data_IF_172123572088
#
_entry.id   IF_172123572088
#
_cell.length_a   1.000
_cell.length_b   1.000
_cell.length_c   1.000
_cell.angle_alpha   90.00
_cell.angle_beta   90.00
_cell.angle_gamma   90.00
#
_symmetry.space_group_name_H-M   'P 1'
#
loop_
_entity.id
_entity.type
_entity.pdbx_description
1 polymer ?
#
# COMPACT_ATOMS: atom_id res chain seq x y z
N UNK A 1 -14.25 5.60 24.85
CA UNK A 1 -13.70 4.51 23.95
C UNK A 1 -13.79 3.27 24.83
N UNK A 2 -14.70 2.44 24.03
CA UNK A 2 -13.96 0.72 24.80
C UNK A 2 -12.87 0.66 25.44
N UNK A 3 -12.35 0.73 24.88
CA UNK A 3 -10.94 0.66 25.60
C UNK A 3 -10.76 1.35 26.71
N UNK A 4 -11.21 2.57 26.70
CA UNK A 4 -10.98 3.80 28.00
C UNK A 4 -12.23 3.38 29.08
N UNK A 5 -12.99 2.94 28.58
CA UNK A 5 -14.19 2.19 29.59
C UNK A 5 -13.56 1.40 30.28
N UNK A 6 -13.00 0.19 29.31
CA UNK A 6 -12.49 -1.07 30.29
C UNK A 6 -11.26 -0.20 31.13
N UNK A 7 -11.02 0.30 30.73
CA UNK A 7 -9.50 0.85 32.15
C UNK A 7 -9.96 1.44 33.24
N UNK A 8 -11.34 2.72 32.60
CA UNK A 8 -11.09 2.96 33.49
C UNK A 8 -12.41 3.12 34.76
N UNK A 9 -13.43 2.57 34.15
CA UNK A 9 -15.45 1.97 34.10
C UNK A 9 -15.17 0.55 34.95
N UNK A 10 -15.13 -0.49 34.08
CA UNK A 10 -15.36 -1.53 34.51
C UNK A 10 -14.41 -2.20 35.72
N UNK A 11 -12.86 -1.66 35.87
CA UNK A 11 -12.47 -2.20 36.56
C UNK A 11 -12.67 -1.58 38.04
N UNK A 12 -13.68 -0.52 38.27
CA UNK A 12 -14.33 -0.04 39.43
C UNK A 12 -15.63 -0.46 39.44
N UNK A 13 -16.53 -1.71 40.25
CA UNK A 13 -17.37 -2.02 40.67
C UNK A 13 -18.18 -1.24 41.08
N UNK A 14 -17.75 -0.21 41.97
CA UNK A 14 -18.70 0.77 42.88
C UNK A 14 -18.97 2.05 41.19
N UNK A 15 -18.32 2.15 40.47
CA UNK A 15 -18.78 2.96 39.37
C UNK A 15 -19.80 2.11 38.38
N UNK A 16 -18.80 1.19 38.01
CA UNK A 16 -19.85 0.34 36.83
C UNK A 16 -21.35 0.00 37.61
N UNK A 17 -21.31 -0.02 38.55
CA UNK A 17 -23.34 -0.61 38.93
C UNK A 17 -24.00 0.55 38.67
N UNK A 18 -23.24 1.92 38.81
CA UNK A 18 -24.12 3.62 38.63
C UNK A 18 -24.07 3.74 37.43
N UNK A 19 -23.53 3.09 36.54
CA UNK A 19 -23.75 3.55 35.13
C UNK A 19 -24.20 2.28 33.53
N UNK A 20 -25.39 2.79 33.39
CA UNK A 20 -25.60 1.69 32.21
C UNK A 20 -24.77 2.33 31.38
N UNK A 21 -24.08 1.05 30.21
CA UNK A 21 -23.61 1.66 29.65
C UNK A 21 -24.71 1.69 28.38
N UNK A 22 -24.47 2.62 27.79
CA UNK A 22 -25.32 3.16 26.26
C UNK A 22 -23.98 2.52 25.18
N UNK A 23 -24.30 1.70 24.12
CA UNK A 23 -23.50 1.76 23.22
C UNK A 23 -24.04 1.74 21.52
N UNK A 24 -23.33 2.97 21.26
CA UNK A 24 -23.04 3.93 20.21
C UNK A 24 -22.06 3.05 19.11
N UNK A 25 -23.05 2.39 18.08
CA UNK A 25 -22.42 1.77 16.87
C UNK A 25 -21.49 2.91 15.91
N UNK A 26 -20.76 2.37 14.98
CA UNK A 26 -20.53 2.67 13.72
C UNK A 26 -21.83 3.37 12.69
N UNK A 27 -21.80 4.77 12.07
CA UNK A 27 -23.02 4.56 11.54
C UNK A 27 -22.39 3.78 10.34
N UNK A 28 -23.30 3.86 9.44
CA UNK A 28 -23.35 3.24 8.01
C UNK A 28 -22.99 4.29 6.85
N UNK A 29 -22.05 4.06 5.83
CA UNK A 29 -21.89 4.91 5.02
C UNK A 29 -22.92 6.06 4.23
N UNK A 30 -24.33 5.59 4.27
CA UNK A 30 -25.30 6.80 3.69
C UNK A 30 -25.84 7.16 4.99
N UNK A 31 -25.70 6.91 6.13
CA UNK A 31 -25.71 8.00 7.75
C UNK A 31 -25.23 8.91 7.61
N UNK A 32 -23.20 8.55 7.54
CA UNK A 32 -22.06 9.01 7.79
C UNK A 32 -22.10 10.14 6.53
N UNK A 33 -22.73 9.89 5.91
CA UNK A 33 -22.66 11.02 4.03
C UNK A 33 -23.79 11.76 4.74
N UNK A 34 -25.20 11.81 5.61
CA UNK A 34 -25.85 12.47 5.48
C UNK A 34 -25.22 13.33 7.07
N UNK A 35 -24.74 12.92 7.66
CA UNK A 35 -24.41 13.83 8.73
C UNK A 35 -23.44 14.81 8.01
N UNK A 36 -22.54 14.15 7.10
CA UNK A 36 -21.16 15.42 6.96
C UNK A 36 -22.15 16.25 6.09
N UNK A 37 -22.91 16.37 5.26
CA UNK A 37 -23.88 17.20 4.54
C UNK A 37 -24.80 18.30 5.39
N UNK A 38 -25.04 17.68 6.99
CA UNK A 38 -25.36 18.57 7.86
C UNK A 38 -24.44 19.66 8.21
N UNK A 39 -23.17 19.01 8.19
CA UNK A 39 -21.67 19.49 8.84
C UNK A 39 -21.03 20.75 7.34
N UNK A 40 -21.47 20.32 6.51
CA UNK A 40 -20.61 20.93 5.78
C UNK A 40 -20.72 21.98 5.19
N UNK A 41 -21.55 22.97 5.72
CA UNK A 41 -22.17 24.67 5.24
C UNK A 41 -21.26 25.15 6.22
N UNK A 42 -21.02 24.45 7.77
CA UNK A 42 -19.85 24.89 8.65
C UNK A 42 -18.95 24.96 8.55
N UNK A 43 -18.24 24.19 7.63
CA UNK A 43 -16.81 23.68 6.92
C UNK A 43 -16.04 24.64 5.95
N UNK A 44 -17.44 24.91 4.85
CA UNK A 44 -17.58 25.68 3.49
C UNK A 44 -17.68 27.10 4.31
N UNK A 45 -18.03 27.49 5.60
CA UNK A 45 -18.02 28.82 5.72
C UNK A 45 -16.90 29.41 7.03
N UNK A 46 -15.95 28.37 7.66
CA UNK A 46 -15.39 28.14 8.00
C UNK A 46 -13.77 28.54 7.61
N UNK A 47 -13.60 27.45 6.10
CA UNK A 47 -12.30 27.30 5.41
C UNK A 47 -12.79 28.50 3.91
N UNK A 48 -13.86 28.94 3.93
CA UNK A 48 -13.94 29.86 2.66
C UNK A 48 -14.16 28.80 1.59
N UNK A 49 -14.32 27.77 1.18
CA UNK A 49 -14.44 26.95 0.56
C UNK A 49 -15.91 26.45 0.10
N UNK A 50 -16.17 25.56 -1.22
CA UNK A 50 -17.72 25.09 -1.19
C UNK A 50 -17.43 23.59 -1.65
N UNK A 51 -17.77 22.82 -0.98
CA UNK A 51 -17.80 21.29 -0.75
C UNK A 51 -19.19 21.10 -1.58
N UNK A 52 -19.01 20.18 -2.65
CA UNK A 52 -20.14 19.44 -3.15
C UNK A 52 -20.84 18.29 -3.06
N UNK A 53 -21.64 17.76 -3.01
CA UNK A 53 -22.27 16.37 -2.49
C UNK A 53 -21.79 15.29 -2.46
N UNK A 54 -21.05 15.14 -3.90
CA UNK A 54 -20.15 14.28 -4.54
C UNK A 54 -18.84 14.44 -3.70
N UNK A 55 -18.29 15.07 -3.38
CA UNK A 55 -17.21 15.33 -2.73
C UNK A 55 -17.20 15.01 -1.18
N UNK A 56 -18.38 15.36 -0.44
CA UNK A 56 -18.48 14.70 0.86
C UNK A 56 -18.68 13.07 0.99
N UNK A 57 -19.35 12.59 -0.17
CA UNK A 57 -19.87 11.06 -0.64
C UNK A 57 -18.28 10.39 -0.83
N UNK A 58 -17.38 11.21 -1.48
CA UNK A 58 -15.86 10.00 -1.67
C UNK A 58 -15.16 10.57 -0.70
N UNK A 59 -15.57 11.50 0.17
CA UNK A 59 -14.51 11.69 1.64
C UNK A 59 -15.03 10.42 2.20
N UNK A 60 -16.57 9.59 2.77
CA UNK A 60 -16.79 8.84 3.29
C UNK A 60 -15.98 7.67 2.70
N UNK A 61 -16.31 7.58 1.71
CA UNK A 61 -16.38 5.86 0.99
C UNK A 61 -14.22 6.02 0.88
N UNK A 62 -13.56 7.07 0.83
CA UNK A 62 -11.90 7.03 0.80
C UNK A 62 -11.79 6.97 2.09
N UNK A 63 -12.53 7.66 3.08
CA UNK A 63 -11.82 7.52 4.19
C UNK A 63 -12.13 5.48 5.06
N UNK A 64 -13.22 5.36 4.47
CA UNK A 64 -13.81 4.07 5.19
C UNK A 64 -12.87 3.15 4.07
N UNK A 65 -12.48 3.37 3.51
CA UNK A 65 -11.80 2.55 2.05
C UNK A 65 -9.68 2.59 3.09
N UNK A 66 -9.16 3.41 2.99
CA UNK A 66 -8.10 4.13 3.55
C UNK A 66 -7.73 4.51 4.78
N UNK A 67 -8.66 4.58 5.50
CA UNK A 67 -8.01 5.13 6.76
C UNK A 67 -8.96 3.80 7.96
N UNK A 68 -7.92 2.99 8.45
CA UNK A 68 -8.42 1.67 8.97
C UNK A 68 -8.28 1.71 10.42
N UNK A 69 -7.77 2.70 11.40
CA UNK A 69 -7.17 3.14 12.61
C UNK A 69 -8.47 3.99 13.32
N UNK A 70 -9.31 4.02 12.70
CA UNK A 70 -10.69 5.65 13.09
C UNK A 70 -12.00 4.93 12.82
N UNK A 71 -13.27 5.79 12.97
CA UNK A 71 -13.94 5.15 12.49
C UNK A 71 -14.96 6.26 12.31
N UNK A 72 -16.33 5.78 10.97
CA UNK A 72 -16.75 7.02 11.12
C UNK A 72 -18.00 7.01 12.01
N UNK A 73 -18.46 8.40 12.28
CA UNK A 73 -18.09 9.20 10.93
C UNK A 73 -16.39 10.64 10.90
N UNK A 74 -15.78 10.40 12.08
CA UNK A 74 -14.96 11.02 12.37
C UNK A 74 -13.99 11.56 11.23
N UNK A 75 -13.44 10.15 10.84
CA UNK A 75 -12.41 9.90 9.79
C UNK A 75 -12.83 10.76 8.68
N UNK A 76 -13.85 10.89 8.07
CA UNK A 76 -14.07 11.32 6.69
C UNK A 76 -14.50 13.23 7.21
N UNK A 77 -15.48 13.03 8.41
CA UNK A 77 -14.60 14.68 9.20
C UNK A 77 -13.50 15.11 9.31
N UNK A 78 -12.43 14.45 9.85
CA UNK A 78 -11.49 15.29 9.75
C UNK A 78 -10.79 15.19 8.73
N UNK A 79 -11.23 13.77 7.16
CA UNK A 79 -10.77 14.37 6.44
C UNK A 79 -10.84 15.19 4.99
N UNK A 80 -12.08 15.78 5.39
CA UNK A 80 -13.12 16.66 5.14
C UNK A 80 -12.50 18.35 5.58
N UNK A 81 -11.93 18.67 6.71
CA UNK A 81 -11.11 19.46 7.36
C UNK A 81 -9.74 19.79 7.16
N UNK A 82 -9.12 18.64 7.60
CA UNK A 82 -7.83 18.74 6.21
C UNK A 82 -7.44 19.32 5.07
N UNK A 83 -8.26 18.22 4.12
CA UNK A 83 -8.46 18.73 2.49
C UNK A 83 -8.37 20.32 2.59
N UNK A 84 -9.54 20.29 3.43
CA UNK A 84 -10.01 21.99 3.55
C UNK A 84 -8.87 23.13 4.02
N UNK A 85 -8.09 22.69 4.60
CA UNK A 85 -7.18 23.13 5.33
C UNK A 85 -5.66 23.25 4.10
N UNK A 86 -5.66 22.21 3.80
CA UNK A 86 -4.44 22.11 2.51
C UNK A 86 -4.30 22.90 1.41
N UNK A 87 -6.08 23.20 0.90
CA UNK A 87 -6.32 23.89 0.19
C UNK A 87 -6.30 25.66 0.41
N UNK A 88 -6.66 25.73 1.88
CA UNK A 88 -6.37 27.13 2.03
C UNK A 88 -5.01 27.74 2.01
N UNK A 89 -4.47 26.64 2.25
CA UNK A 89 -3.03 26.79 2.23
C UNK A 89 -2.22 27.02 0.80
N UNK A 90 -2.29 26.42 0.24
CA UNK A 90 -2.27 26.42 -1.58
C UNK A 90 -3.03 27.75 -2.17
N UNK A 91 -4.13 28.21 -1.35
CA UNK A 91 -4.94 29.30 -2.58
C UNK A 91 -4.10 30.29 -2.12
N UNK A 92 -4.15 31.60 -3.06
CA UNK A 92 -3.25 32.73 -2.57
C UNK A 92 -4.20 33.72 -1.94
N UNK A 93 -5.58 33.15 -2.95
CA UNK A 93 -6.68 34.22 -2.54
C UNK A 93 -7.84 33.91 -1.43
N UNK A 94 -7.63 32.58 -1.15
CA UNK A 94 -8.16 32.77 0.04
C UNK A 94 -7.33 33.43 1.55
N UNK A 95 -6.00 32.79 1.14
CA UNK A 95 -5.16 33.64 2.15
C UNK A 95 -5.64 34.88 2.57
N UNK A 96 -5.17 35.40 1.04
CA UNK A 96 -5.62 37.49 1.05
C UNK A 96 -7.00 37.64 1.63
N UNK A 97 -8.14 36.90 1.34
CA UNK A 97 -9.49 37.10 1.85
C UNK A 97 -9.45 37.13 3.33
N UNK A 98 -8.91 36.12 3.82
CA UNK A 98 -8.44 35.95 5.63
C UNK A 98 -7.88 36.80 6.32
N UNK A 99 -6.54 37.56 5.68
CA UNK A 99 -6.15 38.54 5.71
C UNK A 99 -6.68 39.40 5.88
N UNK A 100 -7.61 40.12 4.62
CA UNK A 100 -8.33 41.75 4.62
C UNK A 100 -9.31 41.58 5.64
N UNK A 101 -10.15 40.12 6.03
CA UNK A 101 -11.54 40.51 6.99
C UNK A 101 -10.58 40.23 8.04
N UNK A 102 -9.60 39.63 8.89
CA UNK A 102 -8.67 40.40 9.81
C UNK A 102 -8.45 41.84 10.28
N UNK A 103 -7.83 42.23 8.82
CA UNK A 103 -7.53 43.87 9.22
C UNK A 103 -8.62 44.71 9.06
N UNK A 104 -9.98 44.06 8.68
CA UNK A 104 -11.06 45.03 8.44
C UNK A 104 -11.75 44.84 10.04
N UNK A 105 -11.83 43.57 10.71
CA UNK A 105 -12.58 43.48 12.32
C UNK A 105 -11.55 44.22 13.08
N UNK A 106 -9.88 44.05 12.80
CA UNK A 106 -9.26 45.04 13.93
C UNK A 106 -9.37 46.68 13.56
N UNK A 107 -9.77 47.59 12.49
CA UNK A 107 -9.81 48.73 12.09
C UNK A 107 -11.16 49.17 12.48
N UNK A 108 -12.54 48.13 12.63
CA UNK A 108 -13.39 48.42 13.03
C UNK A 108 -13.44 48.53 14.42
N UNK A 109 -12.49 47.74 15.13
CA UNK A 109 -12.30 47.95 16.91
C UNK A 109 -11.93 49.04 17.02
N UNK A 110 -10.75 49.37 16.36
CA UNK A 110 -10.10 50.97 16.50
C UNK A 110 -10.93 52.03 16.39
N UNK A 111 -11.25 51.79 15.22
CA UNK A 111 -12.45 53.23 15.40
C UNK A 111 -13.72 52.82 16.61
N UNK A 112 -14.51 51.92 16.38
CA UNK A 112 -15.29 52.04 17.58
C UNK A 112 -14.35 52.50 19.12
N UNK A 113 -13.31 52.07 19.25
CA UNK A 113 -12.56 52.87 20.27
C UNK A 113 -12.98 53.93 20.58
N UNK A 114 -12.14 54.47 19.07
CA UNK A 114 -11.88 56.12 18.78
C UNK A 114 -13.22 57.20 18.86
N UNK A 115 -14.51 56.38 18.51
CA UNK A 115 -16.04 56.54 18.59
C UNK A 115 -15.92 56.89 20.32
N UNK A 116 -15.59 55.85 20.80
CA UNK A 116 -16.42 55.77 22.29
C UNK A 116 -15.52 57.22 23.50
N UNK A 117 -14.45 57.70 22.99
CA UNK A 117 -14.01 58.76 23.85
C UNK A 117 -14.70 59.92 23.90
N UNK A 118 -14.99 60.29 25.14
CA UNK A 118 -15.55 61.39 25.09
C UNK A 118 -15.09 62.92 24.83
N UNK A 119 -13.88 62.78 25.02
CA UNK A 119 -12.98 64.09 23.91
C UNK A 119 -11.96 63.60 22.91
N UNK A 120 -12.22 64.04 21.90
CA UNK A 120 -11.60 63.35 20.57
C UNK A 120 -10.27 64.68 20.28
N UNK A 121 -9.20 64.66 20.12
CA UNK A 121 -8.54 65.13 19.70
C UNK A 121 -8.12 65.55 18.28
N UNK A 122 -7.84 66.35 17.60
CA UNK A 122 -7.78 66.69 16.37
C UNK A 122 -7.26 65.48 15.17
N UNK A 123 -6.17 64.92 16.23
CA UNK A 123 -5.63 63.72 15.39
C UNK A 123 -5.99 62.52 15.11
N UNK A 124 -7.42 62.61 16.17
CA UNK A 124 -8.30 61.45 16.16
C UNK A 124 -9.22 61.76 15.01
N UNK A 125 -9.35 62.68 14.18
CA UNK A 125 -10.48 62.59 13.71
C UNK A 125 -9.87 62.34 12.26
N UNK A 126 -8.23 62.53 11.91
CA UNK A 126 -7.60 62.17 10.67
C UNK A 126 -7.11 60.73 10.71
N UNK A 127 -6.81 60.30 11.95
CA UNK A 127 -6.79 58.58 11.92
C UNK A 127 -8.20 58.40 11.75
N UNK A 128 -9.56 58.60 12.09
CA UNK A 128 -10.63 57.91 11.75
C UNK A 128 -10.69 58.03 9.80
N UNK A 129 -10.68 58.91 9.68
CA UNK A 129 -10.46 59.30 8.51
C UNK A 129 -9.60 58.62 7.28
N UNK A 130 -8.44 57.83 7.97
CA UNK A 130 -7.66 57.03 7.54
C UNK A 130 -7.86 55.58 7.58
N UNK A 131 -8.59 55.30 8.78
CA UNK A 131 -8.97 54.17 8.53
C UNK A 131 -10.28 53.98 7.51
N UNK A 132 -11.39 54.69 7.80
CA UNK A 132 -11.99 54.50 6.79
C UNK A 132 -11.77 54.50 5.41
N UNK A 133 -10.49 55.11 5.05
CA UNK A 133 -9.92 55.24 3.73
C UNK A 133 -9.71 54.01 3.33
N UNK A 134 -9.10 53.00 4.00
CA UNK A 134 -8.23 51.81 4.44
C UNK A 134 -9.31 50.75 3.91
N UNK A 135 -10.35 50.52 4.95
CA UNK A 135 -11.68 50.23 4.91
C UNK A 135 -12.52 49.77 3.50
N UNK A 136 -12.58 51.54 2.82
CA UNK A 136 -12.68 51.15 2.15
C UNK A 136 -11.98 50.58 1.10
N UNK A 137 -10.95 50.67 0.73
CA UNK A 137 -9.97 49.62 -0.02
C UNK A 137 -9.83 48.72 0.30
N UNK A 138 -9.94 47.89 0.88
CA UNK A 138 -9.92 46.56 1.47
C UNK A 138 -11.32 45.58 0.64
N UNK A 139 -12.12 46.57 1.40
CA UNK A 139 -13.36 46.08 1.04
C UNK A 139 -13.47 46.27 -0.12
N UNK A 140 -12.64 47.27 -1.08
CA UNK A 140 -13.11 47.13 -2.81
C UNK A 140 -12.11 45.61 -3.29
N UNK A 141 -10.94 45.70 -2.40
CA UNK A 141 -10.35 44.18 -2.62
C UNK A 141 -10.89 42.91 -2.58
N UNK A 142 -11.73 42.91 -1.21
CA UNK A 142 -12.23 41.97 -0.95
C UNK A 142 -13.32 41.64 -1.58
N UNK A 143 -14.55 42.62 -2.23
CA UNK A 143 -15.00 42.19 -2.97
C UNK A 143 -14.78 42.09 -4.54
N UNK A 144 -13.55 42.11 -5.05
CA UNK A 144 -12.42 42.17 -6.48
C UNK A 144 -12.53 40.29 -5.97
N UNK A 145 -12.29 39.84 -5.16
CA UNK A 145 -11.75 38.34 -4.50
C UNK A 145 -12.93 37.52 -4.50
N UNK A 146 -13.73 37.85 -3.90
CA UNK A 146 -15.29 37.46 -3.80
C UNK A 146 -16.08 37.08 -5.27
N UNK A 147 -15.97 38.44 -6.58
CA UNK A 147 -16.09 37.60 -7.28
C UNK A 147 -16.04 36.45 -8.17
N UNK A 148 -14.40 36.12 -7.90
CA UNK A 148 -13.90 35.32 -8.08
C UNK A 148 -14.58 33.70 -8.27
N UNK A 149 -15.45 33.79 -6.69
CA UNK A 149 -15.79 32.69 -6.20
C UNK A 149 -14.95 32.01 -5.35
N UNK A 150 -15.63 31.05 -4.57
CA UNK A 150 -15.32 30.30 -3.95
C UNK A 150 -14.32 29.10 -4.17
N UNK A 151 -13.07 28.83 -3.61
CA UNK A 151 -12.27 27.66 -4.87
C UNK A 151 -13.45 26.59 -4.31
N UNK A 152 -13.54 25.42 -5.00
CA UNK A 152 -14.06 23.80 -4.71
C UNK A 152 -12.81 22.95 -4.52
N UNK A 153 -13.35 22.21 -3.25
CA UNK A 153 -12.67 20.91 -2.47
C UNK A 153 -12.93 20.08 -3.83
N UNK A 154 -11.83 19.45 -4.17
CA UNK A 154 -11.74 18.39 -5.27
C UNK A 154 -10.96 17.17 -4.92
N UNK A 155 -11.57 15.87 -5.41
CA UNK A 155 -10.92 14.38 -5.56
C UNK A 155 -9.28 14.98 -4.92
N UNK A 156 -8.55 15.72 -5.86
CA UNK A 156 -7.43 15.49 -5.24
C UNK A 156 -7.12 16.43 -4.15
N UNK A 157 -7.65 17.14 -3.34
CA UNK A 157 -7.05 17.21 -2.15
C UNK A 157 -7.66 16.28 -1.30
N UNK A 158 -8.65 15.80 -0.79
CA UNK A 158 -9.32 14.37 -0.57
C UNK A 158 -7.67 13.36 -0.78
N UNK A 159 -7.45 13.27 -1.78
CA UNK A 159 -6.20 12.08 -1.91
C UNK A 159 -4.82 12.39 -1.23
N UNK A 160 -4.61 13.81 -1.98
CA UNK A 160 -3.60 13.87 -1.11
C UNK A 160 -3.58 14.11 0.73
N UNK A 161 -4.39 14.22 1.52
CA UNK A 161 -4.38 13.89 2.34
C UNK A 161 -4.39 12.59 2.65
N UNK A 162 -5.03 11.81 2.44
CA UNK A 162 -5.15 10.51 2.25
C UNK A 162 -3.52 9.98 2.42
N UNK A 163 -2.82 10.70 0.94
CA UNK A 163 -1.30 10.20 0.67
C UNK A 163 -0.27 10.65 2.00
N UNK A 164 -0.59 11.68 2.61
CA UNK A 164 -0.13 12.13 3.69
C UNK A 164 -0.66 11.60 4.99
N UNK A 165 -1.23 10.85 4.67
CA UNK A 165 -1.78 9.81 6.52
C UNK A 165 -1.54 8.49 6.44
N UNK A 166 -1.60 7.86 4.88
CA UNK A 166 -1.49 6.58 5.13
C UNK A 166 -0.02 6.55 3.66
N UNK A 167 0.59 7.38 3.31
CA UNK A 167 1.65 7.04 2.22
C UNK A 167 1.16 6.44 1.05
N UNK A 168 -0.09 6.07 0.79
CA UNK A 168 -0.56 6.26 -0.22
C UNK A 168 -0.95 7.00 -1.60
N UNK A 169 0.21 6.71 -2.56
CA UNK A 169 0.09 7.90 -3.54
C UNK A 169 -1.23 8.40 -4.23
N UNK A 170 -1.68 10.06 -4.15
CA UNK A 170 -2.39 10.27 -4.78
C UNK A 170 -2.88 9.83 -5.93
N UNK A 171 -2.36 9.81 -6.60
CA UNK A 171 -2.37 9.45 -8.11
C UNK A 171 -2.97 7.66 -8.40
N UNK A 172 -2.67 7.06 -7.05
CA UNK A 172 -3.82 5.47 -6.82
C UNK A 172 -4.93 5.94 -6.83
N UNK A 173 -5.33 6.83 -5.76
CA UNK A 173 -6.83 6.85 -5.44
C UNK A 173 -7.63 7.65 -6.42
N UNK A 174 -7.26 8.31 -7.56
CA UNK A 174 -8.00 8.76 -8.60
C UNK A 174 -8.48 7.40 -9.84
N UNK A 175 -9.22 8.19 -10.32
CA UNK A 175 -9.62 7.26 -11.51
C UNK A 175 -9.04 6.30 -12.42
N UNK A 176 -7.75 6.68 -12.64
CA UNK A 176 -7.03 5.92 -13.34
C UNK A 176 -6.11 4.86 -13.19
N UNK A 177 -7.03 3.68 -11.65
CA UNK A 177 -6.80 2.92 -11.13
C UNK A 177 -7.44 1.91 -11.99
N UNK A 178 -8.11 1.89 -12.42
CA UNK A 178 -9.41 0.82 -13.62
C UNK A 178 -7.94 0.54 -14.84
N UNK A 179 -7.53 2.21 -14.99
CA UNK A 179 -7.15 1.94 -16.59
C UNK A 179 -5.29 0.89 -15.71
N UNK A 180 -4.98 1.50 -14.83
CA UNK A 180 -3.58 0.68 -14.13
C UNK A 180 -3.82 -0.85 -13.87
N UNK A 181 -4.90 -1.27 -13.43
CA UNK A 181 -5.38 -2.59 -13.73
C UNK A 181 -5.86 -3.27 -14.74
N UNK A 182 -6.40 -2.49 -15.78
CA UNK A 182 -6.45 -2.86 -17.20
C UNK A 182 -5.09 -3.50 -17.59
N UNK A 183 -4.21 -2.66 -17.38
CA UNK A 183 -2.74 -3.29 -17.87
C UNK A 183 -1.57 -3.85 -16.93
N UNK A 184 -2.23 -4.15 -15.80
CA UNK A 184 -1.44 -4.98 -14.74
C UNK A 184 -0.98 -6.33 -15.60
N UNK A 185 -1.81 -6.92 -16.07
CA UNK A 185 -1.13 -8.25 -17.02
C UNK A 185 -0.34 -7.72 -17.74
N UNK A 186 -0.11 -7.03 -18.69
CA UNK A 186 1.09 -6.66 -19.34
C UNK A 186 2.30 -6.54 -18.82
N UNK A 187 1.98 -5.65 -17.88
CA UNK A 187 2.96 -4.84 -17.18
C UNK A 187 3.70 -6.23 -16.40
N UNK A 188 3.29 -7.13 -15.69
CA UNK A 188 3.51 -8.26 -14.74
C UNK A 188 4.40 -9.16 -16.22
N UNK A 189 3.98 -9.45 -17.15
CA UNK A 189 4.15 -10.05 -18.60
C UNK A 189 5.46 -9.67 -19.16
N UNK A 190 5.82 -8.37 -18.84
CA UNK A 190 7.36 -7.82 -19.28
C UNK A 190 8.23 -8.09 -18.20
N UNK A 191 7.98 -8.28 -17.32
CA UNK A 191 9.25 -8.86 -15.74
C UNK A 191 9.05 -10.29 -15.47
N UNK A 192 8.13 -10.95 -16.09
CA UNK A 192 7.87 -12.13 -15.72
C UNK A 192 7.80 -12.94 -17.04
N UNK A 193 8.77 -14.00 -17.25
CA UNK A 193 8.94 -14.80 -18.57
C UNK A 193 8.54 -16.25 -18.45
N UNK A 194 7.85 -16.32 -19.01
CA UNK A 194 7.39 -18.06 -19.17
C UNK A 194 6.44 -18.56 -18.18
N UNK A 195 5.65 -17.23 -17.55
CA UNK A 195 4.95 -17.70 -16.82
C UNK A 195 3.47 -17.01 -16.84
N UNK A 196 2.79 -17.35 -18.55
CA UNK A 196 1.65 -16.78 -19.08
C UNK A 196 0.42 -16.78 -17.87
N UNK A 197 0.19 -17.82 -17.77
CA UNK A 197 -1.24 -18.60 -17.32
C UNK A 197 -1.12 -17.40 -15.68
N UNK A 198 -0.09 -18.07 -15.18
CA UNK A 198 0.28 -17.78 -13.69
C UNK A 198 0.03 -16.60 -13.47
N UNK A 199 0.75 -15.28 -14.45
CA UNK A 199 0.50 -13.94 -14.34
C UNK A 199 -1.21 -13.04 -14.76
N UNK A 200 -1.71 -13.87 -15.70
CA UNK A 200 -3.26 -14.28 -15.87
C UNK A 200 -3.68 -14.30 -15.07
N UNK A 201 -4.16 -15.13 -14.02
CA UNK A 201 -4.57 -15.54 -12.73
C UNK A 201 -4.85 -15.01 -12.05
N UNK A 202 -3.56 -14.19 -11.88
CA UNK A 202 -2.89 -13.35 -10.61
C UNK A 202 -3.55 -11.90 -10.95
N UNK A 203 -3.47 -11.44 -12.12
CA UNK A 203 -3.91 -10.53 -12.64
C UNK A 203 -5.79 -10.13 -12.61
N UNK A 204 -6.15 -11.46 -12.88
CA UNK A 204 -8.22 -11.73 -12.96
C UNK A 204 -8.11 -11.47 -11.42
N UNK A 205 -7.51 -12.40 -10.70
CA UNK A 205 -7.97 -12.23 -9.11
C UNK A 205 -7.85 -11.14 -8.63
N UNK A 206 -7.02 -10.35 -9.09
CA UNK A 206 -6.97 -8.29 -8.39
C UNK A 206 -7.60 -7.92 -8.94
N UNK A 207 -7.87 -8.11 -10.26
CA UNK A 207 -8.86 -6.77 -11.23
C UNK A 207 -10.25 -7.28 -10.15
N UNK A 208 -10.73 -8.60 -10.18
CA UNK A 208 -12.03 -9.31 -9.38
C UNK A 208 -12.39 -8.45 -8.11
N UNK A 209 -11.03 -8.59 -7.38
CA UNK A 209 -11.21 -7.92 -5.89
C UNK A 209 -11.42 -6.78 -5.89
N UNK A 210 -10.63 -5.95 -6.50
CA UNK A 210 -10.17 -4.43 -6.64
C UNK A 210 -11.55 -3.36 -7.12
N UNK A 211 -12.68 -4.24 -7.64
CA UNK A 211 -13.76 -4.02 -8.42
C UNK A 211 -14.92 -4.01 -7.26
N UNK A 212 -14.75 -4.84 -6.50
CA UNK A 212 -15.27 -4.96 -5.37
C UNK A 212 -17.03 -5.93 -5.56
N UNK A 213 -16.40 -6.72 -6.59
CA UNK A 213 -18.18 -7.57 -6.85
C UNK A 213 -18.01 -8.71 -5.93
N UNK A 214 -17.07 -8.99 -5.05
CA UNK A 214 -16.99 -9.94 -4.12
C UNK A 214 -17.63 -9.05 -2.40
N UNK A 215 -18.73 -9.99 -1.98
CA UNK A 215 -19.71 -9.58 -1.00
C UNK A 215 -19.05 -9.72 0.18
N UNK A 216 -17.79 -10.02 0.23
CA UNK A 216 -17.13 -10.71 1.95
C UNK A 216 -15.73 -10.04 1.50
N UNK A 217 -15.61 -8.77 2.64
CA UNK A 217 -14.33 -8.55 2.81
C UNK A 217 -13.22 -9.08 3.22
N UNK A 218 -12.68 -9.46 2.42
CA UNK A 218 -11.35 -10.42 2.87
C UNK A 218 -10.26 -10.01 1.94
N UNK A 219 -8.77 -10.15 2.77
CA UNK A 219 -7.55 -10.00 1.49
C UNK A 219 -7.63 -11.10 0.39
N UNK A 220 -7.02 -10.71 -0.86
CA UNK A 220 -6.96 -11.60 -2.29
C UNK A 220 -5.79 -12.58 -1.60
N UNK A 221 -5.61 -14.38 -1.77
CA UNK A 221 -5.40 -15.27 -2.00
C UNK A 221 -4.74 -16.01 -2.70
N UNK A 222 -3.22 -16.50 -2.57
CA UNK A 222 -3.30 -17.54 -3.78
C UNK A 222 -1.99 -18.11 -3.30
N UNK A 223 -1.83 -19.66 -3.38
CA UNK A 223 -0.41 -20.46 -3.05
C UNK A 223 -0.12 -20.64 -4.68
N UNK A 224 1.36 -20.35 -4.36
CA UNK A 224 2.44 -20.33 -5.80
C UNK A 224 2.94 -22.06 -5.33
N UNK A 225 2.80 -22.70 -6.46
CA UNK A 225 3.64 -24.31 -6.94
C UNK A 225 3.94 -23.89 -7.64
N UNK A 226 5.51 -24.93 -7.14
CA UNK A 226 6.74 -25.47 -8.59
C UNK A 226 7.86 -25.24 -8.09
N UNK A 227 8.74 -25.35 -9.07
CA UNK A 227 9.63 -25.82 -8.55
C UNK A 227 10.78 -24.36 -8.04
N UNK A 228 11.84 -24.93 -7.29
CA UNK A 228 12.79 -23.37 -6.89
C UNK A 228 13.15 -22.60 -8.18
N UNK A 229 13.66 -21.33 -8.26
CA UNK A 229 14.24 -19.89 -8.67
C UNK A 229 13.24 -19.90 -10.18
N UNK A 230 11.80 -20.16 -10.35
CA UNK A 230 10.84 -20.34 -11.67
C UNK A 230 10.33 -18.85 -11.61
N UNK A 231 10.18 -18.03 -10.39
CA UNK A 231 9.93 -16.98 -10.37
C UNK A 231 8.74 -16.35 -9.54
N UNK A 232 8.49 -17.71 -8.82
CA UNK A 232 7.09 -17.00 -7.32
C UNK A 232 7.74 -15.67 -6.77
N UNK A 233 8.77 -15.82 -6.38
CA UNK A 233 9.23 -14.67 -5.42
C UNK A 233 8.97 -13.57 -5.97
N UNK A 234 9.39 -12.83 -7.37
CA UNK A 234 9.69 -12.09 -8.42
C UNK A 234 8.21 -11.84 -8.55
N UNK A 235 7.55 -12.65 -8.95
CA UNK A 235 6.17 -12.41 -9.13
C UNK A 235 5.79 -11.59 -8.28
N UNK A 236 5.96 -11.66 -7.18
CA UNK A 236 5.35 -11.32 -5.30
C UNK A 236 6.35 -9.43 -5.64
N UNK A 237 7.03 -9.74 -5.59
CA UNK A 237 7.44 -7.82 -5.45
C UNK A 237 7.22 -7.66 -6.90
N UNK A 238 6.82 -7.98 -7.81
CA UNK A 238 6.90 -7.34 -9.01
C UNK A 238 5.09 -6.95 -9.03
N UNK A 239 4.26 -7.72 -8.03
CA UNK A 239 2.96 -7.26 -7.81
C UNK A 239 2.96 -6.34 -6.89
N UNK A 240 3.96 -6.56 -5.72
CA UNK A 240 4.11 -5.58 -4.68
C UNK A 240 4.17 -4.15 -5.11
N UNK A 241 5.20 -3.84 -6.29
CA UNK A 241 5.62 -2.54 -6.85
C UNK A 241 4.70 -2.27 -7.75
N UNK A 242 4.35 -2.59 -8.52
CA UNK A 242 3.12 -2.32 -9.39
C UNK A 242 1.78 -1.69 -9.06
N UNK A 243 1.38 -2.56 -7.87
CA UNK A 243 0.21 -2.18 -7.33
C UNK A 243 0.46 -0.91 -6.11
N UNK A 244 1.61 -0.89 -5.74
CA UNK A 244 2.24 -0.08 -4.24
C UNK A 244 2.80 1.20 -4.41
N UNK A 245 3.58 1.23 -5.77
CA UNK A 245 4.58 2.14 -6.36
C UNK A 245 5.63 1.81 -5.33
N UNK A 246 5.70 1.23 -4.29
CA UNK A 246 6.91 0.91 -3.62
C UNK A 246 7.42 -0.51 -3.08
N UNK A 247 8.70 -0.93 -2.96
CA UNK A 247 8.82 -2.44 -2.70
C UNK A 247 9.00 -2.89 -1.54
N UNK A 248 8.77 -1.31 -0.71
CA UNK A 248 8.50 -1.81 0.52
C UNK A 248 7.02 -2.01 1.00
N UNK A 249 5.81 -1.78 0.50
CA UNK A 249 4.86 -2.74 0.50
C UNK A 249 4.71 -4.03 0.41
N UNK A 250 6.49 -4.79 0.47
CA UNK A 250 5.77 -6.31 0.35
C UNK A 250 6.75 -6.41 2.00
N UNK A 251 5.80 -7.24 2.60
CA UNK A 251 6.10 -7.79 4.31
C UNK A 251 6.26 -9.37 3.65
N UNK A 252 7.12 -9.40 4.04
CA UNK A 252 8.09 -11.32 3.65
C UNK A 252 8.15 -12.05 4.92
N UNK A 253 7.42 -13.24 4.98
CA UNK A 253 7.46 -14.01 6.45
C UNK A 253 8.34 -15.38 6.45
N UNK A 254 9.44 -16.24 6.05
CA UNK A 254 9.77 -17.21 5.99
C UNK A 254 9.78 -18.57 6.99
N UNK A 255 8.32 -19.21 6.54
CA UNK A 255 7.83 -19.72 7.51
C UNK A 255 8.96 -20.99 7.93
N UNK A 256 10.15 -21.50 7.55
CA UNK A 256 11.36 -21.88 8.44
C UNK A 256 11.95 -21.59 9.48
N UNK A 257 11.64 -19.98 9.88
CA UNK A 257 11.50 -19.52 10.98
C UNK A 257 10.03 -19.88 11.87
N UNK A 258 9.38 -20.10 11.46
CA UNK A 258 7.90 -20.77 12.40
C UNK A 258 7.32 -21.87 12.25
N UNK A 259 8.78 -23.00 12.60
CA UNK A 259 8.34 -23.88 12.55
C UNK A 259 7.62 -24.73 14.47
N UNK A 260 8.10 -23.86 15.01
CA UNK A 260 8.02 -24.40 16.71
C UNK A 260 6.54 -23.73 16.68
N UNK A 261 6.04 -24.39 17.90
CA UNK A 261 4.87 -23.79 18.67
C UNK A 261 4.98 -22.71 18.76
N UNK A 262 5.79 -22.03 19.49
CA UNK A 262 6.29 -20.12 19.97
C UNK A 262 6.06 -19.78 19.12
N UNK A 263 6.11 -19.99 17.67
CA UNK A 263 6.18 -18.79 16.66
C UNK A 263 4.81 -18.03 16.38
N UNK A 264 4.53 -18.42 16.59
CA UNK A 264 2.62 -18.00 16.59
C UNK A 264 2.77 -16.42 17.46
N UNK A 265 3.50 -16.58 18.69
CA UNK A 265 3.25 -15.63 19.65
C UNK A 265 4.39 -14.19 18.70
N UNK A 266 5.23 -14.86 18.53
CA UNK A 266 6.02 -13.79 17.52
C UNK A 266 5.36 -13.43 16.11
N UNK A 267 4.42 -13.86 15.41
CA UNK A 267 3.18 -13.19 14.64
C UNK A 267 2.36 -12.11 15.11
N UNK A 268 1.64 -12.94 16.37
CA UNK A 268 1.03 -12.32 16.53
C UNK A 268 0.64 -11.76 18.02
N UNK A 269 1.45 -11.54 18.35
CA UNK A 269 1.76 -11.05 19.99
C UNK A 269 2.40 -11.72 21.30
N UNK A 270 2.92 -11.97 22.15
CA UNK A 270 2.63 -12.62 23.52
C UNK A 270 1.40 -12.72 24.10
N UNK A 271 0.66 -12.95 24.89
CA UNK A 271 -0.80 -12.98 25.80
C UNK A 271 -0.02 -12.39 26.67
N UNK A 272 -0.76 -11.93 28.01
CA UNK A 272 -0.26 -11.15 28.88
C UNK A 272 0.28 -12.18 30.02
N UNK A 273 1.14 -11.59 30.62
CA UNK A 273 2.09 -12.55 31.49
C UNK A 273 2.99 -13.22 31.19
N UNK A 274 3.25 -13.35 29.85
CA UNK A 274 4.33 -14.13 28.69
C UNK A 274 5.42 -13.54 28.63
N UNK A 275 6.99 -13.92 28.62
CA UNK A 275 8.07 -12.88 28.13
C UNK A 275 7.57 -12.22 26.69
N UNK A 276 7.67 -10.97 26.41
CA UNK A 276 7.70 -10.50 25.00
C UNK A 276 6.39 -10.10 24.93
N UNK A 277 5.79 -9.70 26.03
CA UNK A 277 4.22 -9.52 26.17
C UNK A 277 4.48 -7.59 25.29
N UNK A 278 4.89 -7.20 25.70
CA UNK A 278 5.52 -5.34 25.21
C UNK A 278 6.35 -5.09 23.88
N UNK A 279 5.90 -6.84 23.48
CA UNK A 279 6.84 -6.40 21.63
C UNK A 279 5.66 -6.64 20.76
N UNK A 280 5.15 -6.23 19.98
CA UNK A 280 4.26 -5.91 19.22
C UNK A 280 4.58 -7.44 18.20
N UNK A 281 3.29 -8.20 17.64
CA UNK A 281 3.65 -8.94 16.75
C UNK A 281 3.64 -8.66 15.39
N UNK A 282 5.07 -9.47 14.97
CA UNK A 282 5.38 -9.32 13.56
C UNK A 282 4.92 -8.57 12.34
N UNK A 283 3.48 -9.98 12.11
CA UNK A 283 2.77 -9.44 11.07
C UNK A 283 1.42 -8.78 11.54
N UNK A 284 1.07 -8.58 12.76
CA UNK A 284 -0.07 -7.40 12.95
C UNK A 284 0.38 -6.14 13.42
N UNK A 285 1.58 -6.46 13.82
CA UNK A 285 1.98 -4.78 13.47
C UNK A 285 2.65 -4.12 12.09
N UNK A 286 3.31 -4.89 11.50
CA UNK A 286 3.59 -4.49 9.98
C UNK A 286 2.27 -4.10 8.82
N UNK A 287 1.34 -4.50 9.26
CA UNK A 287 -0.40 -4.42 8.61
C UNK A 287 -1.03 -3.52 8.98
N UNK A 288 -0.72 -3.68 10.64
CA UNK A 288 -1.24 -2.36 10.81
C UNK A 288 -0.36 -0.78 10.30
N UNK A 289 0.89 -0.89 10.37
CA UNK A 289 1.49 0.19 9.86
C UNK A 289 1.52 0.45 8.65
N UNK A 290 0.62 -0.88 7.95
CA UNK A 290 1.17 -0.38 6.01
C UNK A 290 -0.50 -1.45 5.50
N UNK A 291 -1.58 -1.08 5.82
CA UNK A 291 -3.10 -2.07 5.54
C UNK A 291 -2.87 -2.83 4.00
N UNK A 292 -1.91 -1.80 3.31
CA UNK A 292 -1.89 -1.75 1.61
C UNK A 292 -0.35 -2.45 1.46
N UNK A 293 -0.46 -3.65 1.51
CA UNK A 293 0.64 -4.55 1.28
C UNK A 293 0.34 -6.11 0.44
N UNK A 294 1.43 -6.18 0.41
CA UNK A 294 1.61 -7.88 -0.22
C UNK A 294 2.28 -8.60 0.96
N UNK A 295 1.26 -9.54 1.06
CA UNK A 295 2.16 -10.27 2.57
C UNK A 295 2.59 -12.50 2.10
N UNK A 296 3.98 -12.17 1.92
CA UNK A 296 4.25 -13.19 1.05
C UNK A 296 4.68 -14.15 2.58
N UNK A 297 3.97 -15.70 2.32
CA UNK A 297 4.49 -16.41 3.72
C UNK A 297 5.31 -17.46 2.47
N UNK A 298 6.31 -17.56 3.06
CA UNK A 298 7.43 -17.93 1.82
C UNK A 298 7.19 -19.53 2.30
N UNK A 299 7.39 -20.59 1.58
CA UNK A 299 8.00 -22.01 1.83
C UNK A 299 6.78 -22.26 2.66
N UNK A 300 5.63 -22.49 2.61
CA UNK A 300 4.57 -22.73 3.76
C UNK A 300 4.23 -23.49 4.16
N UNK A 301 4.91 -25.14 3.46
CA UNK A 301 5.20 -26.58 4.25
C UNK A 301 5.79 -26.78 5.19
N UNK A 302 6.70 -25.76 5.30
CA UNK A 302 7.24 -25.43 7.02
C UNK A 302 6.83 -24.69 7.88
N UNK A 303 5.90 -24.49 7.68
CA UNK A 303 4.66 -23.55 8.81
C UNK A 303 4.61 -24.67 9.85
N UNK A 304 4.35 -24.25 11.36
CA UNK A 304 3.84 -24.79 12.17
C UNK A 304 2.25 -25.14 11.85
N UNK A 305 1.52 -26.30 12.57
CA UNK A 305 -0.25 -26.09 12.32
C UNK A 305 -1.22 -24.65 12.89
N UNK A 306 -0.13 -24.24 13.98
CA UNK A 306 -0.79 -22.93 14.81
C UNK A 306 -0.72 -22.14 13.74
N UNK A 307 0.01 -22.04 13.25
CA UNK A 307 0.25 -20.71 12.00
C UNK A 307 -0.73 -20.84 10.68
N UNK A 308 -1.19 -22.12 10.38
CA UNK A 308 -1.74 -22.01 9.12
C UNK A 308 -3.55 -21.74 9.25
N UNK A 309 -3.71 -22.37 10.94
CA UNK A 309 -5.11 -21.91 11.71
C UNK A 309 -5.53 -20.13 11.53
N UNK A 310 -4.19 -19.62 12.78
CA UNK A 310 -4.41 -17.75 12.11
C UNK A 310 -4.41 -17.31 10.54
N UNK A 311 -3.84 -18.56 9.71
CA UNK A 311 -3.57 -17.72 8.28
C UNK A 311 -5.43 -18.13 7.82
N UNK A 312 -6.12 -19.27 8.20
CA UNK A 312 -7.18 -19.81 7.87
C UNK A 312 -8.48 -18.50 8.36
N UNK A 313 -8.43 -18.31 9.80
CA UNK A 313 -9.08 -16.78 10.47
C UNK A 313 -8.94 -15.41 9.15
N UNK A 314 -7.61 -15.62 9.08
CA UNK A 314 -7.33 -14.33 8.17
C UNK A 314 -7.94 -14.34 6.75
N UNK A 315 -7.71 -15.26 6.15
CA UNK A 315 -9.01 -16.14 5.16
C UNK A 315 -10.44 -15.94 4.85
N UNK A 316 -10.88 -15.90 6.28
CA UNK A 316 -12.00 -16.39 5.84
C UNK A 316 -13.03 -15.01 6.80
N UNK A 317 -12.61 -14.28 7.71
CA UNK A 317 -12.80 -13.47 8.44
C UNK A 317 -12.33 -12.19 7.79
N UNK A 318 -11.02 -11.83 7.22
CA UNK A 318 -10.38 -10.64 6.69
C UNK A 318 -9.65 -9.59 7.99
N UNK A 319 -9.82 -10.62 8.81
CA UNK A 319 -9.72 -9.61 10.54
C UNK A 319 -8.55 -10.88 11.57
N UNK A 320 -7.69 -10.44 12.04
CA UNK A 320 -7.28 -10.60 13.44
C UNK A 320 -7.85 -10.01 14.44
N UNK A 321 -7.09 -10.77 15.72
CA UNK A 321 -7.27 -9.62 17.14
C UNK A 321 -5.60 -10.29 17.36
N UNK A 322 -4.82 -9.15 17.48
CA UNK A 322 -3.64 -9.12 18.40
C UNK A 322 -3.49 -9.65 19.29
N UNK A 323 -2.42 -9.67 19.96
CA UNK A 323 -1.88 -10.09 21.90
C UNK A 323 -2.88 -8.99 22.88
N UNK A 324 -2.99 -7.99 22.48
CA UNK A 324 -3.30 -6.77 22.71
C UNK A 324 -4.59 -6.43 22.67
N UNK A 325 -5.75 -7.45 22.37
CA UNK A 325 -7.20 -7.20 22.14
C UNK A 325 -7.36 -6.21 20.93
N UNK A 326 -6.35 -6.13 20.13
CA UNK A 326 -7.02 -4.92 18.94
C UNK A 326 -7.11 -5.55 17.71
N UNK A 327 -7.89 -5.09 16.95
CA UNK A 327 -8.48 -6.17 15.41
C UNK A 327 -7.54 -4.89 14.39
N UNK A 328 -7.01 -6.11 13.65
CA UNK A 328 -5.71 -5.85 12.31
C UNK A 328 -6.43 -6.32 11.25
N UNK A 329 -7.18 -5.62 10.02
CA UNK A 329 -7.61 -6.05 9.34
C UNK A 329 -6.73 -5.83 8.17
N UNK A 330 -7.06 -7.01 7.28
CA UNK A 330 -6.02 -7.67 6.28
C UNK A 330 -7.24 -7.38 4.87
N UNK A 331 -8.12 -6.91 4.92
CA UNK A 331 -9.10 -6.67 3.55
C UNK A 331 -8.06 -6.27 2.46
N UNK A 332 -7.26 -5.16 3.02
CA UNK A 332 -6.85 -4.25 1.78
C UNK A 332 -5.55 -5.02 1.13
N UNK A 333 -5.08 -6.50 1.84
CA UNK A 333 -4.26 -6.66 1.91
C UNK A 333 -3.54 -7.68 0.61
N UNK A 334 -2.91 -8.14 0.08
CA UNK A 334 -2.97 -9.69 -0.97
C UNK A 334 -1.84 -10.77 -0.14
N UNK A 335 -2.39 -11.89 0.13
CA UNK A 335 -1.60 -12.86 0.76
C UNK A 335 -1.38 -13.56 -0.36
N UNK A 336 0.20 -13.85 -0.31
CA UNK A 336 0.72 -14.79 -1.02
C UNK A 336 1.55 -15.72 -0.06
N UNK A 337 1.23 -17.13 -0.62
CA UNK A 337 1.40 -18.34 -0.21
C UNK A 337 2.88 -19.22 -1.02
N UNK A 338 3.84 -19.23 -0.86
CA UNK A 338 4.93 -20.19 -2.06
C UNK A 338 5.13 -21.69 -1.33
N UNK A 339 5.08 -22.72 -2.24
CA UNK A 339 5.54 -23.94 -1.92
C UNK A 339 6.48 -24.41 -2.97
N UNK A 340 7.19 -25.56 -2.88
CA UNK A 340 8.63 -26.13 -3.38
C UNK A 340 7.59 -27.56 -3.27
N UNK A 341 6.24 -27.85 -2.50
CA UNK A 341 5.82 -29.47 -2.93
C UNK A 341 5.66 -30.03 -4.53
N UNK A 342 6.02 -31.14 -4.37
CA UNK A 342 5.53 -31.85 -5.88
C UNK A 342 6.51 -31.56 -6.86
N UNK A 343 7.69 -30.54 -6.25
CA UNK A 343 8.82 -30.33 -7.26
C UNK A 343 10.12 -31.58 -7.26
N UNK A 344 10.51 -32.55 -6.28
CA UNK A 344 11.16 -33.58 -5.54
C UNK A 344 11.00 -34.70 -6.31
N UNK A 345 10.06 -35.02 -7.11
CA UNK A 345 9.59 -36.65 -7.28
C UNK A 345 10.20 -36.86 -9.04
N UNK A 346 11.12 -37.35 -8.37
CA UNK A 346 11.91 -38.02 -10.34
C UNK A 346 10.92 -38.77 -10.63
N UNK A 347 10.55 -38.81 -12.58
CA UNK A 347 10.55 -39.76 -13.12
C UNK A 347 9.43 -40.45 -12.64
N UNK A 348 8.29 -41.23 -12.98
CA UNK A 348 7.37 -41.85 -12.74
C UNK A 348 6.09 -42.10 -13.45
N UNK A 349 5.93 -43.07 -14.89
CA UNK A 349 4.93 -42.72 -15.30
C UNK A 349 4.64 -41.68 -16.06
N UNK A 350 5.03 -42.05 -17.69
CA UNK A 350 4.40 -41.72 -19.14
C UNK A 350 2.99 -42.21 -19.28
N UNK A 351 1.95 -41.50 -18.96
CA UNK A 351 0.74 -41.53 -19.16
C UNK A 351 0.41 -41.16 -20.30
N UNK A 352 -0.08 -41.71 -21.24
CA UNK A 352 -0.35 -41.49 -22.65
C UNK A 352 -1.48 -40.28 -23.15
N UNK A 353 -1.35 -39.20 -23.48
CA UNK A 353 -2.50 -37.46 -23.01
C UNK A 353 -2.56 -36.93 -22.41
N UNK A 354 -1.84 -36.92 -21.64
CA UNK A 354 -2.24 -35.29 -20.77
C UNK A 354 -1.04 -34.38 -21.38
N UNK A 355 -0.95 -32.75 -21.23
CA UNK A 355 0.54 -32.26 -21.29
C UNK A 355 1.17 -32.35 -19.77
N UNK A 356 2.45 -31.63 -20.22
CA UNK A 356 3.71 -32.16 -18.62
C UNK A 356 3.41 -31.15 -17.75
N UNK A 357 2.51 -30.11 -18.42
CA UNK A 357 1.64 -28.94 -16.97
C UNK A 357 0.76 -29.26 -16.80
N UNK A 358 -0.51 -30.23 -16.85
CA UNK A 358 -1.73 -30.73 -16.60
C UNK A 358 -0.82 -31.72 -15.33
N UNK A 359 0.21 -32.97 -16.00
CA UNK A 359 0.46 -34.08 -14.66
C UNK A 359 1.33 -33.26 -13.80
N UNK A 360 2.04 -31.78 -13.53
CA UNK A 360 2.88 -30.91 -13.14
C UNK A 360 1.81 -30.61 -11.71
N UNK A 361 0.78 -29.78 -12.12
CA UNK A 361 -0.22 -28.94 -11.75
C UNK A 361 -0.82 -30.25 -10.55
N UNK A 362 -1.47 -31.16 -11.36
CA UNK A 362 -1.76 -32.43 -10.19
C UNK A 362 -1.30 -32.96 -9.36
N UNK A 363 -0.06 -33.37 -9.25
CA UNK A 363 1.19 -33.73 -8.78
C UNK A 363 1.65 -32.80 -7.40
N UNK A 364 1.42 -31.03 -7.74
CA UNK A 364 1.66 -29.61 -7.22
C UNK A 364 0.34 -30.12 -6.34
N UNK A 365 -0.92 -30.29 -6.06
CA UNK A 365 -2.04 -29.97 -6.02
C UNK A 365 -2.56 -31.62 -4.72
N UNK A 366 -1.69 -32.79 -5.21
CA UNK A 366 -1.56 -34.25 -4.19
C UNK A 366 -0.33 -33.72 -3.30
N UNK A 367 0.70 -33.10 -3.72
CA UNK A 367 1.72 -32.77 -2.65
C UNK A 367 1.12 -31.62 -1.29
N UNK A 368 0.61 -30.67 -2.10
CA UNK A 368 -0.12 -29.55 -1.25
C UNK A 368 -1.13 -30.36 -0.41
N UNK A 369 -1.81 -31.39 -0.60
CA UNK A 369 -2.86 -32.00 0.32
C UNK A 369 -2.32 -32.41 1.53
N UNK A 370 -0.92 -33.22 1.55
CA UNK A 370 -0.19 -33.91 2.08
C UNK A 370 -0.10 -32.98 4.01
N UNK A 371 0.13 -31.68 3.17
CA UNK A 371 0.37 -30.77 4.30
C UNK A 371 -0.84 -30.00 4.89
N UNK A 372 -1.60 -29.47 3.84
CA UNK A 372 -2.68 -28.22 4.17
C UNK A 372 -3.88 -29.19 3.75
N UNK A 373 -4.47 -28.65 4.70
CA UNK A 373 -6.02 -29.54 5.16
C UNK A 373 -6.63 -29.21 3.86
N UNK A 374 -8.13 -29.68 3.13
CA UNK A 374 -8.80 -29.42 2.63
C UNK A 374 -9.86 -28.02 2.40
N UNK A 375 -9.99 -28.22 3.54
CA UNK A 375 -10.52 -26.56 4.39
C UNK A 375 -9.53 -25.56 3.67
N UNK A 376 -8.44 -25.53 4.02
CA UNK A 376 -7.42 -24.37 4.03
C UNK A 376 -7.37 -24.12 2.50
N UNK A 377 -7.17 -25.15 1.72
CA UNK A 377 -7.30 -25.33 -0.31
C UNK A 377 -8.46 -24.52 -0.47
N UNK A 378 -9.36 -24.49 0.04
CA UNK A 378 -10.54 -24.07 -0.46
C UNK A 378 -11.26 -22.81 -0.16
N UNK A 379 -10.07 -22.20 0.90
CA UNK A 379 -10.63 -20.73 1.50
C UNK A 379 -9.99 -20.20 0.26
N UNK A 380 -8.53 -20.48 -0.53
CA UNK A 380 -7.70 -19.50 -0.91
C UNK A 380 -8.38 -19.50 -2.70
N UNK A 381 -8.37 -17.80 -2.78
CA UNK A 381 -8.72 -17.65 -4.41
C UNK A 381 -8.51 -18.08 -5.61
N UNK A 382 -6.71 -18.66 -5.64
CA UNK A 382 -6.45 -19.44 -6.42
C UNK A 382 -4.88 -20.23 -5.86
N UNK A 383 -5.02 -21.53 -6.22
CA UNK A 383 -3.91 -22.20 -6.72
C UNK A 383 -3.36 -22.22 -8.06
N UNK A 384 -1.84 -21.89 -8.01
CA UNK A 384 -0.99 -21.37 -9.15
C UNK A 384 0.09 -22.15 -9.38
N UNK A 385 -0.23 -22.81 -10.61
CA UNK A 385 1.41 -23.92 -10.54
C UNK A 385 2.06 -23.42 -11.51
N UNK A 386 3.73 -22.89 -10.85
CA UNK A 386 4.36 -22.26 -12.08
C UNK A 386 5.29 -23.18 -12.94
N UNK A 387 5.71 -22.90 -13.85
CA UNK A 387 6.05 -23.91 -14.82
C UNK A 387 7.69 -24.17 -14.93
N UNK A 388 8.49 -25.20 -15.37
CA UNK A 388 9.80 -24.93 -15.49
C UNK A 388 9.70 -24.13 -16.50
N UNK A 389 11.36 -23.53 -16.30
CA UNK A 389 11.55 -22.51 -17.54
C UNK A 389 11.98 -23.45 -18.76
N UNK A 390 12.33 -22.96 -19.54
CA UNK A 390 13.04 -23.22 -21.25
C UNK A 390 14.13 -22.74 -21.48
N UNK A 391 14.85 -23.02 -22.52
CA UNK A 391 16.10 -22.72 -22.36
C UNK A 391 15.75 -21.53 -22.96
N UNK A 392 14.74 -20.86 -23.82
CA UNK A 392 14.33 -19.44 -24.37
C UNK A 392 13.54 -18.68 -23.53
N UNK A 393 13.09 -19.13 -22.46
CA UNK A 393 12.74 -18.31 -21.06
C UNK A 393 13.81 -17.52 -20.42
N UNK A 394 15.39 -18.56 -19.98
CA UNK A 394 16.27 -17.75 -19.53
C UNK A 394 16.92 -17.02 -20.58
N UNK A 395 17.02 -16.84 -21.61
CA UNK A 395 17.08 -15.76 -22.82
C UNK A 395 16.26 -14.46 -22.05
N UNK A 396 14.63 -14.63 -22.21
CA UNK A 396 14.62 -13.83 -21.89
C UNK A 396 14.88 -12.97 -20.43
N UNK A 397 14.91 -13.64 -19.60
CA UNK A 397 15.29 -13.82 -17.99
C UNK A 397 16.34 -13.13 -17.66
N UNK A 398 17.55 -13.41 -18.82
CA UNK A 398 19.28 -12.76 -18.89
C UNK A 398 19.09 -11.77 -19.65
N UNK A 399 18.24 -11.09 -20.57
CA UNK A 399 18.03 -9.57 -20.98
C UNK A 399 17.63 -8.86 -20.25
N UNK A 400 16.81 -9.33 -19.12
CA UNK A 400 15.78 -8.56 -17.84
C UNK A 400 16.96 -8.04 -17.13
N UNK A 401 18.13 -9.16 -16.66
CA UNK A 401 18.98 -9.00 -15.59
C UNK A 401 19.89 -8.17 -15.97
N UNK A 402 20.21 -8.01 -17.32
CA UNK A 402 21.76 -7.76 -18.05
C UNK A 402 20.86 -5.70 -18.22
N UNK A 403 19.50 -5.96 -17.97
CA UNK A 403 18.93 -4.14 -18.42
C UNK A 403 18.78 -3.92 -17.16
N UNK A 404 18.43 -4.35 -15.99
CA UNK A 404 18.84 -3.67 -14.78
C UNK A 404 20.03 -3.64 -14.48
N UNK A 405 20.87 -4.26 -14.82
CA UNK A 405 22.34 -3.95 -14.12
C UNK A 405 23.11 -2.77 -14.81
N UNK A 406 22.77 -2.35 -16.71
CA UNK A 406 22.32 -1.12 -17.22
C UNK A 406 22.34 0.33 -16.59
N UNK A 407 20.71 -0.27 -15.98
CA UNK A 407 20.15 1.22 -15.03
C UNK A 407 21.00 1.40 -14.11
N UNK A 408 21.53 0.13 -13.45
CA UNK A 408 22.16 0.38 -11.91
C UNK A 408 23.57 1.36 -12.27
N UNK A 409 23.87 0.85 -13.30
CA UNK A 409 25.49 1.40 -13.75
C UNK A 409 25.44 2.88 -14.14
N UNK A 410 24.25 2.99 -14.94
CA UNK A 410 23.83 4.42 -15.39
C UNK A 410 23.45 5.38 -14.83
N UNK A 411 23.25 5.31 -13.36
CA UNK A 411 22.78 6.03 -12.17
C UNK A 411 23.94 6.55 -11.72
N UNK A 412 25.38 5.40 -11.98
CA UNK A 412 26.90 5.73 -11.59
C UNK A 412 27.43 6.29 -12.51
N UNK A 413 27.26 6.73 -13.66
CA UNK A 413 27.60 7.40 -14.22
C UNK A 413 28.38 6.46 -15.61
N UNK A 414 27.79 5.40 -15.58
CA UNK A 414 28.72 4.08 -16.14
C UNK A 414 27.68 3.71 -17.31
N UNK A 415 28.56 4.21 -18.42
CA UNK A 415 27.35 3.37 -19.98
C UNK A 415 27.31 1.67 -20.06
N UNK A 416 27.03 1.00 -19.49
CA UNK A 416 26.83 -0.73 -20.44
C UNK A 416 26.61 -0.81 -21.32
N UNK A 417 27.40 -1.26 -22.34
CA UNK A 417 26.63 -2.34 -23.21
C UNK A 417 27.05 -4.01 -23.38
N UNK A 418 26.01 -4.57 -23.84
CA UNK A 418 26.24 -6.31 -24.25
C UNK A 418 25.96 -6.32 -25.22
N UNK A 419 26.03 -7.42 -25.87
CA UNK A 419 25.50 -8.48 -27.07
C UNK A 419 24.85 -9.25 -26.92
N UNK A 420 24.71 -9.94 -28.06
CA UNK A 420 23.23 -11.40 -27.88
C UNK A 420 24.34 -12.32 -27.63
N UNK A 421 25.43 -12.70 -28.21
CA UNK A 421 26.36 -13.87 -27.77
C UNK A 421 26.89 -13.82 -26.21
N UNK A 422 26.91 -12.69 -25.74
CA UNK A 422 26.88 -12.62 -24.00
C UNK A 422 25.62 -13.11 -23.50
N UNK A 423 24.86 -12.90 -23.63
CA UNK A 423 23.37 -13.77 -23.58
C UNK A 423 23.52 -15.03 -23.84
N UNK A 424 23.73 -15.50 -25.03
CA UNK A 424 23.53 -17.13 -25.07
C UNK A 424 24.78 -17.83 -24.17
N UNK A 425 25.67 -17.28 -23.70
CA UNK A 425 27.22 -17.81 -23.33
C UNK A 425 26.33 -17.89 -21.51
N UNK A 426 25.85 -17.07 -21.23
CA UNK A 426 25.02 -16.46 -19.77
C UNK A 426 24.37 -18.15 -19.42
N UNK A 427 23.48 -17.67 -20.54
CA UNK A 427 22.51 -18.75 -20.50
C UNK A 427 23.08 -20.61 -20.90
N UNK A 428 24.05 -20.64 -21.39
CA UNK A 428 24.36 -21.78 -21.73
C UNK A 428 25.12 -22.18 -20.61
N UNK A 429 25.87 -21.68 -19.89
CA UNK A 429 26.36 -22.08 -18.07
C UNK A 429 25.70 -21.84 -17.48
N UNK A 430 24.30 -21.57 -17.84
CA UNK A 430 23.64 -21.12 -16.10
C UNK A 430 22.47 -22.03 -16.22
N UNK A 431 22.06 -22.66 -17.21
CA UNK A 431 20.71 -23.37 -17.82
C UNK A 431 20.49 -24.76 -16.78
N UNK A 432 19.65 -24.40 -15.64
CA UNK A 432 19.50 -25.86 -14.92
C UNK A 432 17.93 -26.09 -14.55
N UNK A 433 17.70 -26.85 -15.17
CA UNK A 433 15.85 -27.25 -14.18
C UNK A 433 15.83 -27.57 -12.94
N UNK A 434 16.90 -28.17 -12.48
CA UNK A 434 16.65 -27.66 -10.96
C UNK A 434 16.76 -26.64 -10.32
N UNK A 435 17.93 -25.49 -10.40
CA UNK A 435 17.83 -24.24 -10.03
C UNK A 435 17.34 -23.34 -10.18
N UNK A 436 17.22 -23.68 -11.72
CA UNK A 436 16.05 -22.05 -12.02
C UNK A 436 17.08 -20.92 -12.47
N UNK A 437 16.20 -19.69 -12.41
CA UNK A 437 16.88 -18.62 -12.79
C UNK A 437 17.79 -17.96 -11.68
N UNK A 438 17.81 -18.64 -10.42
CA UNK A 438 18.66 -18.48 -9.37
C UNK A 438 20.26 -18.79 -9.25
N UNK A 439 20.68 -19.64 -10.87
CA UNK A 439 21.45 -19.97 -11.13
C UNK A 439 22.40 -18.35 -12.13
N UNK A 440 21.35 -18.51 -13.08
CA UNK A 440 21.46 -17.50 -14.02
C UNK A 440 22.41 -15.94 -13.05
N UNK A 441 21.23 -15.29 -11.75
CA UNK A 441 21.95 -14.65 -11.32
C UNK A 441 22.91 -14.70 -10.67
N UNK A 442 23.30 -15.83 -10.12
CA UNK A 442 24.85 -16.20 -9.59
C UNK A 442 25.81 -16.32 -10.84
N UNK A 443 25.82 -16.46 -11.92
CA UNK A 443 26.26 -16.73 -13.13
C UNK A 443 26.87 -15.14 -13.50
N UNK A 444 25.52 -14.26 -14.02
CA UNK A 444 26.04 -12.53 -13.95
C UNK A 444 27.06 -12.26 -12.91
N UNK A 445 26.63 -12.50 -11.54
CA UNK A 445 27.35 -12.04 -10.56
C UNK A 445 29.01 -12.06 -10.77
N UNK A 446 29.36 -13.45 -11.01
CA UNK A 446 30.71 -13.72 -11.10
C UNK A 446 31.25 -13.77 -12.55
N UNK A 447 30.23 -13.87 -13.15
CA UNK A 447 30.94 -13.59 -14.64
C UNK A 447 31.29 -11.80 -14.99
N UNK A 448 30.30 -11.10 -14.48
CA UNK A 448 29.96 -9.92 -15.47
C UNK A 448 30.16 -8.42 -13.79
N UNK A 449 29.11 -8.91 -12.36
CA UNK A 449 29.21 -7.85 -11.24
C UNK A 449 31.35 -7.51 -10.72
N UNK A 450 31.23 -8.86 -10.12
CA UNK A 450 32.54 -9.32 -9.95
C UNK A 450 33.54 -8.52 -10.32
N UNK A 451 34.10 -9.13 -11.99
CA UNK A 451 35.53 -8.42 -12.74
C UNK A 451 35.00 -7.01 -12.80
N UNK A 452 33.78 -6.28 -13.06
CA UNK A 452 33.34 -5.08 -13.17
C UNK A 452 33.92 -3.83 -12.42
N UNK A 453 33.23 -4.24 -10.43
CA UNK A 453 33.41 -3.90 -9.79
C UNK A 453 35.30 -3.84 -8.95
N UNK A 454 35.94 -4.85 -10.24
CA UNK A 454 37.10 -5.05 -9.26
C UNK A 454 38.13 -4.05 -10.17
N UNK A 455 37.31 -3.91 -11.54
CA UNK A 455 38.05 -3.16 -12.24
C UNK A 455 37.84 -1.57 -12.12
N UNK A 456 36.76 -1.02 -11.76
CA UNK A 456 35.70 -0.29 -11.24
C UNK A 456 36.90 0.88 -9.98
N UNK A 457 37.30 -0.48 -9.26
CA UNK A 457 38.04 -0.43 -8.14
C UNK A 457 39.55 0.26 -8.57
N UNK A 458 40.01 -0.87 -9.33
CA UNK A 458 41.74 -0.55 -9.80
C UNK A 458 41.90 0.76 -10.34
N UNK A 459 40.55 1.06 -11.30
CA UNK A 459 40.99 2.66 -11.70
C UNK A 459 40.01 4.25 -11.21
N UNK A 460 40.67 3.78 -9.62
CA UNK A 460 40.08 4.83 -9.27
C UNK A 460 40.56 6.54 -9.13
N UNK A 461 41.66 6.66 -9.68
CA UNK A 461 42.49 7.48 -10.53
C UNK A 461 41.91 7.92 -11.67
N UNK A 462 41.02 7.00 -12.64
CA UNK A 462 40.82 7.48 -13.85
C UNK A 462 39.25 6.86 -13.98
N UNK A 463 38.44 7.29 -13.86
CA UNK A 463 36.83 6.93 -13.48
C UNK A 463 36.52 6.10 -14.69
N UNK A 464 36.39 5.25 -14.41
CA UNK A 464 35.78 4.27 -16.43
C UNK A 464 34.07 4.67 -16.58
N UNK A 465 34.08 5.39 -17.20
CA UNK A 465 32.76 5.96 -18.21
C UNK A 465 32.02 4.68 -19.07
N UNK A 466 32.81 3.75 -19.45
CA UNK A 466 32.00 2.79 -20.54
C UNK A 466 32.85 1.67 -20.37
N UNK A 467 31.66 0.63 -19.86
CA UNK A 467 31.99 -0.51 -20.29
C UNK A 467 31.40 -1.79 -21.56
N UNK A 468 32.04 -2.23 -22.43
CA UNK A 468 31.53 -3.24 -23.00
C UNK A 468 31.71 -4.73 -22.98
N UNK A 469 30.41 -5.59 -22.72
CA UNK A 469 31.09 -7.26 -22.14
C UNK A 469 31.02 -7.92 -23.90
N UNK A 470 31.98 -8.20 -23.99
CA UNK A 470 31.80 -9.44 -25.18
C UNK A 470 32.16 -10.55 -25.16
N UNK A 471 31.96 -11.36 -25.48
CA UNK A 471 32.38 -12.35 -25.81
C UNK A 471 33.49 -12.81 -26.93
N UNK A 472 34.83 -13.24 -26.64
CA UNK A 472 36.11 -13.34 -26.53
C UNK A 472 36.60 -15.03 -27.25
N UNK A 473 36.23 -15.76 -28.15
CA UNK A 473 36.13 -17.03 -28.45
C UNK A 473 37.47 -18.00 -28.10
#
# INVERSE_FOLDING_TARGET
>A
TFNEYRKAIEKDTALERRFQPVTVNEPSIEDSVQILQGLAPKYEQYHGVKISEGILRQAVLLSERYITDRFLPDKAIDLIDEACSDLNLKDPDISRRMEIQRELDDYEKERTMLEEQEEKAEGDYARMAELKSKELQLNTELNSLLEKGDPQLSMENLAHVIELWTKIPAAKIREQEFQRLSQLEVRLKSHIIGQDEAVSAVAAAVRRNRVGISPKHKPVSFIFVGPTGVGKTELVKQLATDLFNTPDALIRLDMSEFMEKHSVSRLVGSPPGYVGYDEAGQLTEKIRRKPYAVVLFDEIEKAHPDVLNILLQILDDGEITDAHGRKVNFENTIIVMTSNAGSATKEGTVGFGRSVNEQDADRAMKALQQFLRPEFINRVDAVITFNRLSEENFHGIARIMLNELVGSLKEKGITFTYDDALVELLTKKSYSLTYGARNLRRTIQKELEDPMATKIIDSYEHPITQVKATVED
#
